data_IF_108120808974
#
_entry.id   IF_108120808974
#
_cell.length_a   1.000
_cell.length_b   1.000
_cell.length_c   1.000
_cell.angle_alpha   90.00
_cell.angle_beta   90.00
_cell.angle_gamma   90.00
#
_symmetry.space_group_name_H-M   'P 1'
#
loop_
_entity.id
_entity.type
_entity.pdbx_description
1 polymer ?
#
# COMPACT_ATOMS: atom_id res chain seq x y z
N UNK A 1 -19.86 -2.24 4.36
CA UNK A 1 -18.40 -2.23 4.02
C UNK A 1 -18.11 -0.87 4.30
N UNK A 2 -17.16 -0.79 5.53
CA UNK A 2 -16.90 0.37 5.76
C UNK A 2 -15.42 0.38 4.87
N UNK A 3 -15.38 1.65 3.77
CA UNK A 3 -14.64 2.00 3.03
C UNK A 3 -13.76 2.49 3.55
N UNK A 4 -12.49 2.31 3.93
CA UNK A 4 -11.06 2.28 4.36
C UNK A 4 -9.92 3.19 4.12
N UNK A 5 -9.42 4.09 4.54
CA UNK A 5 -8.51 4.47 4.15
C UNK A 5 -7.04 3.70 3.31
N UNK A 6 -7.12 3.67 2.63
CA UNK A 6 -5.39 3.35 1.31
C UNK A 6 -4.02 3.71 2.22
N UNK A 7 -3.56 2.90 2.44
CA UNK A 7 -1.93 2.91 2.89
C UNK A 7 -1.10 2.18 2.24
N UNK A 8 -0.09 3.01 1.89
CA UNK A 8 1.05 1.72 1.03
C UNK A 8 1.79 1.45 1.92
N UNK A 9 2.95 0.02 2.39
CA UNK A 9 3.39 -0.19 3.06
C UNK A 9 4.62 -1.15 2.86
N UNK A 10 6.11 -1.50 3.20
CA UNK A 10 6.83 -2.41 2.96
C UNK A 10 6.77 -3.40 4.46
N UNK A 11 6.69 -4.95 3.92
CA UNK A 11 7.14 -5.28 5.16
C UNK A 11 8.51 -4.95 5.48
N UNK A 12 9.21 -4.97 6.87
CA UNK A 12 10.44 -5.38 7.14
C UNK A 12 10.89 -6.57 6.67
N UNK A 13 11.82 -6.41 6.19
CA UNK A 13 12.68 -7.67 5.78
C UNK A 13 13.85 -7.61 7.06
N UNK A 14 14.04 -8.51 7.81
CA UNK A 14 15.18 -8.72 8.29
C UNK A 14 15.95 -9.62 8.17
N UNK A 15 16.82 -8.97 7.29
CA UNK A 15 18.20 -10.18 7.15
C UNK A 15 19.30 -10.44 7.87
N UNK A 16 20.02 -11.24 8.61
CA UNK A 16 20.91 -11.04 9.72
C UNK A 16 22.04 -10.05 9.25
N UNK A 17 22.48 -10.31 8.15
CA UNK A 17 23.32 -9.05 7.09
C UNK A 17 23.39 -7.67 6.59
N UNK A 18 22.86 -6.94 7.27
CA UNK A 18 22.36 -5.66 7.16
C UNK A 18 22.16 -4.95 5.40
N UNK A 19 22.42 -6.06 4.97
CA UNK A 19 21.98 -5.47 3.77
C UNK A 19 20.20 -5.10 2.84
N UNK A 20 19.80 -4.71 2.89
CA UNK A 20 18.36 -4.38 2.28
C UNK A 20 17.94 -4.31 1.07
N UNK A 21 17.28 -5.22 0.45
CA UNK A 21 16.67 -4.80 -0.56
C UNK A 21 15.10 -5.29 -0.23
N UNK A 22 14.38 -4.19 -1.03
CA UNK A 22 12.88 -3.99 -0.03
C UNK A 22 12.60 -5.12 0.31
N UNK A 23 11.65 -5.43 1.25
CA UNK A 23 10.64 -6.25 1.43
C UNK A 23 9.37 -5.90 0.44
N UNK A 24 8.04 -6.99 0.57
CA UNK A 24 6.96 -7.00 -0.08
C UNK A 24 6.02 -5.86 0.28
N UNK A 25 5.66 -5.66 -0.68
CA UNK A 25 4.56 -3.97 -1.07
C UNK A 25 3.03 -4.82 -0.08
N UNK A 26 3.04 -4.09 0.37
CA UNK A 26 1.47 -4.05 0.97
C UNK A 26 0.76 -2.91 1.00
N UNK A 27 -0.47 -3.10 0.13
CA UNK A 27 -1.54 -2.10 0.19
C UNK A 27 -2.55 -2.81 1.41
N UNK A 28 -2.82 -1.36 2.07
CA UNK A 28 -3.95 -1.48 3.20
C UNK A 28 -4.43 -1.18 2.60
N UNK A 29 -5.84 -1.08 2.72
CA UNK A 29 -7.15 -0.76 2.64
C UNK A 29 -8.30 -0.86 3.73
N UNK A 30 -8.47 -0.20 4.73
CA UNK A 30 -9.11 -0.80 5.69
C UNK A 30 -8.41 -1.37 6.86
N UNK A 31 -9.04 -2.62 6.79
CA UNK A 31 -8.64 -3.63 7.31
C UNK A 31 -8.54 -5.01 6.54
N UNK A 32 -8.29 -4.48 5.35
CA UNK A 32 -7.72 -5.83 4.00
C UNK A 32 -6.16 -5.22 3.77
N UNK A 33 -5.25 -6.35 3.69
CA UNK A 33 -3.97 -5.94 2.92
C UNK A 33 -4.06 -6.45 2.14
N UNK A 34 -3.73 -6.46 0.91
CA UNK A 34 -3.20 -6.80 -0.38
C UNK A 34 -1.85 -7.01 -0.51
N UNK A 35 -0.69 -7.70 -0.75
CA UNK A 35 0.26 -8.32 -0.95
C UNK A 35 0.76 -8.29 -2.59
N UNK A 36 1.53 -7.11 -3.42
CA UNK A 36 1.45 -6.47 -5.02
C UNK A 36 3.02 -7.17 -5.25
N UNK A 37 3.80 -7.52 -4.42
CA UNK A 37 5.26 -7.33 -4.99
C UNK A 37 6.42 -7.37 -4.27
N UNK A 38 7.57 -6.90 -4.23
CA UNK A 38 8.64 -6.53 -4.23
C UNK A 38 9.59 -5.56 -4.94
N UNK A 39 9.25 -5.17 -6.35
CA UNK A 39 10.04 -4.71 -6.78
C UNK A 39 9.53 -3.50 -6.72
N UNK A 40 10.42 -2.22 -7.40
CA UNK A 40 10.26 -1.19 -7.39
C UNK A 40 8.99 -0.56 -8.04
N UNK A 41 8.78 -0.76 -9.40
CA UNK A 41 7.57 -0.80 -10.32
C UNK A 41 6.56 -1.03 -9.23
N UNK A 42 6.48 -2.01 -8.76
CA UNK A 42 4.66 -1.99 -7.50
C UNK A 42 4.61 -1.31 -6.62
N UNK A 43 5.88 -1.10 -6.38
CA UNK A 43 5.87 0.29 -5.02
C UNK A 43 4.96 1.57 -5.70
N UNK A 44 5.30 1.82 -7.14
CA UNK A 44 5.12 2.98 -7.60
C UNK A 44 3.08 2.66 -8.06
N UNK A 45 2.93 1.40 -8.49
CA UNK A 45 1.99 1.02 -8.48
C UNK A 45 1.02 0.73 -7.69
N UNK A 46 1.49 0.61 -6.38
CA UNK A 46 0.84 0.17 -5.34
C UNK A 46 0.53 1.90 -4.76
N UNK A 47 1.29 2.77 -5.14
CA UNK A 47 1.31 4.30 -4.21
C UNK A 47 -0.12 4.83 -5.34
N UNK A 48 0.09 4.90 -6.65
CA UNK A 48 -0.91 5.19 -7.44
C UNK A 48 -2.35 4.58 -7.11
N UNK A 49 -2.42 3.45 -6.83
CA UNK A 49 -3.57 2.31 -6.59
C UNK A 49 -4.29 3.47 -4.94
N UNK A 50 -3.59 3.16 -3.98
CA UNK A 50 -4.30 4.03 -3.04
C UNK A 50 -4.21 5.40 -2.77
N UNK A 51 -3.46 6.05 -3.84
CA UNK A 51 -3.89 7.84 -3.96
C UNK A 51 -5.17 7.87 -4.83
N UNK A 52 -5.57 6.91 -6.15
CA UNK A 52 -6.94 6.61 -6.56
C UNK A 52 -8.01 6.54 -5.97
N UNK A 53 -7.76 5.66 -4.81
CA UNK A 53 -8.90 4.72 -3.35
C UNK A 53 -9.27 5.97 -3.10
N UNK A 54 -8.06 6.54 -2.48
CA UNK A 54 -8.36 7.66 -0.92
C UNK A 54 -8.89 8.71 -2.25
N UNK A 55 -8.88 9.42 -2.92
CA UNK A 55 -9.06 10.73 -4.21
C UNK A 55 -11.35 10.55 -4.29
N UNK A 56 -11.23 9.03 -4.60
CA UNK A 56 -12.33 8.44 -5.03
C UNK A 56 -13.93 9.27 -4.00
N UNK A 57 -12.67 8.90 -2.65
CA UNK A 57 -13.33 8.43 -1.48
C UNK A 57 -13.87 10.04 -1.19
N UNK A 58 -12.95 10.86 -1.01
CA UNK A 58 -13.22 12.47 -0.85
C UNK A 58 -14.31 12.91 -1.74
N UNK A 59 -14.10 12.17 -3.25
CA UNK A 59 -15.50 12.89 -4.08
C UNK A 59 -16.43 12.55 -3.43
N UNK A 60 -16.81 11.62 -2.57
CA UNK A 60 -17.83 10.54 -2.10
C UNK A 60 -18.92 11.00 -0.74
N UNK A 61 -17.95 12.13 0.25
CA UNK A 61 -17.90 12.26 1.71
C UNK A 61 -18.01 13.75 1.64
N UNK A 62 -18.26 14.39 0.15
CA UNK A 62 -18.98 15.97 0.13
C UNK A 62 -19.94 16.13 -0.54
N UNK A 63 -20.81 16.10 0.57
CA UNK A 63 -22.53 16.00 0.27
C UNK A 63 -22.62 17.02 1.45
#
# INVERSE_FOLDING_TARGET
MTDGIARVSRLPYRNGDGYSFGGEIILTIGDRAIMLGARSEEMAFAQELALAWNARRTRQGGA
#
